data_IF_453409905826
#
_entry.id   IF_453409905826
#
_cell.length_a   1.000
_cell.length_b   1.000
_cell.length_c   1.000
_cell.angle_alpha   90.00
_cell.angle_beta   90.00
_cell.angle_gamma   90.00
#
_symmetry.space_group_name_H-M   'P 1'
#
loop_
_entity.id
_entity.type
_entity.pdbx_description
1 polymer ?
#
# COMPACT_ATOMS: atom_id res chain seq x y z
N UNK A 1 30.32 -17.61 56.09
CA UNK A 1 29.92 -18.19 55.16
C UNK A 1 28.41 -17.14 54.49
N UNK A 2 29.36 -16.83 53.33
CA UNK A 2 28.44 -15.64 52.71
C UNK A 2 27.49 -16.24 51.92
N UNK A 3 26.51 -15.40 51.16
CA UNK A 3 24.76 -16.04 51.07
C UNK A 3 25.49 -16.00 49.37
N UNK A 4 25.42 -17.04 48.43
CA UNK A 4 25.02 -17.26 47.03
C UNK A 4 23.86 -16.16 46.71
N UNK A 5 23.79 -15.46 45.98
CA UNK A 5 22.46 -14.76 45.44
C UNK A 5 22.54 -15.80 43.98
N UNK A 6 21.29 -16.32 43.96
CA UNK A 6 21.04 -16.90 42.51
C UNK A 6 20.18 -16.12 41.97
N UNK A 7 20.98 -15.82 40.83
CA UNK A 7 20.32 -14.43 39.94
C UNK A 7 19.56 -15.47 38.83
N UNK A 8 18.26 -15.35 39.19
CA UNK A 8 17.24 -15.64 38.13
C UNK A 8 17.20 -14.63 36.84
N UNK A 9 17.82 -15.20 36.25
CA UNK A 9 17.23 -14.48 34.61
C UNK A 9 15.74 -14.73 34.21
N UNK A 10 15.13 -14.03 34.56
CA UNK A 10 13.48 -13.91 33.74
C UNK A 10 13.91 -13.62 32.47
N UNK A 11 13.93 -14.94 31.68
CA UNK A 11 13.43 -15.07 30.17
C UNK A 11 11.69 -14.39 29.72
N UNK A 12 11.96 -12.96 29.24
CA UNK A 12 10.76 -13.05 28.98
C UNK A 12 10.51 -12.77 27.73
N UNK A 13 9.83 -14.13 27.14
CA UNK A 13 9.55 -14.83 25.66
C UNK A 13 9.30 -14.09 24.76
N UNK A 14 8.82 -12.48 24.97
CA UNK A 14 8.31 -11.45 23.95
C UNK A 14 9.54 -10.87 22.84
N UNK A 15 10.56 -11.32 23.41
CA UNK A 15 11.80 -9.83 22.53
C UNK A 15 12.66 -10.88 21.42
N UNK A 16 12.38 -12.25 21.60
CA UNK A 16 13.34 -13.10 20.75
C UNK A 16 12.18 -13.34 19.35
N UNK A 17 10.81 -13.54 19.32
CA UNK A 17 9.89 -13.44 18.54
C UNK A 17 9.77 -11.93 17.30
N UNK A 18 10.04 -10.75 17.73
CA UNK A 18 9.76 -10.07 17.12
C UNK A 18 11.19 -9.30 16.03
N UNK A 19 12.50 -10.01 16.18
CA UNK A 19 13.46 -9.72 15.55
C UNK A 19 12.87 -10.20 14.20
N UNK A 20 12.29 -11.84 13.73
CA UNK A 20 12.45 -12.28 12.57
C UNK A 20 11.82 -11.54 11.53
N UNK A 21 10.31 -10.24 12.52
CA UNK A 21 9.13 -9.38 11.27
C UNK A 21 9.79 -8.77 11.21
N UNK A 22 10.57 -7.59 11.95
CA UNK A 22 11.42 -6.50 11.47
C UNK A 22 12.27 -6.83 10.48
N UNK A 23 12.63 -8.08 10.35
CA UNK A 23 13.42 -7.90 8.96
C UNK A 23 13.06 -8.24 7.96
N UNK A 24 11.89 -8.26 7.80
CA UNK A 24 10.87 -8.43 6.63
C UNK A 24 10.58 -7.20 5.74
N UNK A 25 10.44 -6.26 6.71
CA UNK A 25 10.73 -4.59 6.40
C UNK A 25 11.65 -4.20 5.81
N UNK A 26 13.54 -4.75 6.28
CA UNK A 26 15.02 -4.44 5.80
C UNK A 26 14.64 -4.87 4.64
N UNK A 27 14.36 -6.19 4.29
CA UNK A 27 14.59 -7.07 2.96
C UNK A 27 13.85 -6.25 2.02
N UNK A 28 12.33 -5.60 2.50
CA UNK A 28 11.39 -5.05 1.47
C UNK A 28 12.24 -3.95 0.83
N UNK A 29 12.78 -3.12 1.73
CA UNK A 29 13.41 -1.83 2.01
C UNK A 29 14.71 -2.26 0.83
N UNK A 30 15.36 -3.15 0.84
CA UNK A 30 16.71 -3.15 0.01
C UNK A 30 16.16 -3.97 -1.30
N UNK A 31 14.93 -4.01 -1.81
CA UNK A 31 14.64 -4.71 -2.68
C UNK A 31 14.08 -6.09 -2.96
N UNK A 32 14.58 -6.85 -1.61
CA UNK A 32 14.98 -8.12 -1.76
C UNK A 32 13.48 -9.02 -1.08
N UNK A 33 12.92 -9.55 -2.40
CA UNK A 33 11.60 -9.70 -2.28
C UNK A 33 11.63 -11.40 -1.82
N UNK A 34 12.38 -11.76 -2.63
CA UNK A 34 12.54 -13.36 -2.43
C UNK A 34 12.94 -13.62 -1.18
N UNK A 35 14.07 -13.58 -0.26
CA UNK A 35 14.02 -13.63 1.28
C UNK A 35 13.70 -13.02 2.03
N UNK A 36 12.26 -11.91 1.46
CA UNK A 36 11.06 -11.76 2.19
C UNK A 36 10.50 -12.44 2.31
N UNK A 37 9.98 -13.52 1.50
CA UNK A 37 8.90 -14.20 1.38
C UNK A 37 8.95 -15.41 1.88
N UNK A 38 10.33 -16.15 2.01
CA UNK A 38 10.63 -17.10 2.72
C UNK A 38 10.96 -16.72 4.21
N UNK A 39 10.79 -15.40 4.96
CA UNK A 39 11.59 -15.21 5.96
C UNK A 39 9.80 -15.06 6.93
N UNK A 40 8.96 -14.12 5.66
CA UNK A 40 7.17 -14.43 6.18
C UNK A 40 6.36 -15.36 6.28
N UNK A 41 6.96 -16.52 5.42
CA UNK A 41 6.30 -17.91 5.43
C UNK A 41 6.44 -18.46 6.80
N UNK A 42 7.82 -18.68 7.12
CA UNK A 42 8.32 -18.66 8.33
C UNK A 42 7.88 -18.31 9.76
N UNK A 43 7.76 -17.25 9.64
CA UNK A 43 7.07 -16.13 10.60
C UNK A 43 5.75 -16.42 10.24
N UNK A 44 4.94 -16.78 9.79
CA UNK A 44 3.31 -16.78 9.50
C UNK A 44 2.94 -18.37 10.00
N UNK A 45 4.36 -19.64 9.82
CA UNK A 45 3.85 -20.53 10.31
C UNK A 45 4.13 -21.00 11.99
N UNK A 46 5.03 -20.41 12.67
CA UNK A 46 5.57 -20.22 14.17
C UNK A 46 4.01 -18.96 14.66
N UNK A 47 3.88 -18.10 14.10
CA UNK A 47 2.87 -17.25 14.35
C UNK A 47 1.40 -16.74 13.91
N UNK A 48 0.64 -17.59 13.07
CA UNK A 48 -0.20 -17.43 12.77
C UNK A 48 -1.51 -16.61 12.80
N UNK A 49 -1.28 -16.10 14.18
CA UNK A 49 -2.50 -15.63 14.59
C UNK A 49 -2.08 -14.06 15.05
N UNK A 50 -0.51 -13.64 14.97
CA UNK A 50 0.43 -12.68 15.45
C UNK A 50 0.00 -11.70 14.38
N UNK A 51 -0.48 -10.19 14.98
CA UNK A 51 -0.82 -8.64 14.03
C UNK A 51 0.51 -8.42 12.72
N UNK A 52 1.26 -8.61 13.83
CA UNK A 52 2.70 -8.03 12.75
C UNK A 52 3.37 -8.91 12.13
N UNK A 53 2.86 -10.49 11.65
CA UNK A 53 2.90 -11.56 10.54
C UNK A 53 2.04 -10.84 10.11
N UNK A 54 1.19 -10.98 10.03
CA UNK A 54 -0.53 -10.82 9.37
C UNK A 54 -0.11 -9.75 8.34
N UNK A 55 -0.12 -8.37 9.09
CA UNK A 55 -0.09 -7.39 8.19
C UNK A 55 1.13 -7.45 6.93
N UNK A 56 2.76 -7.79 7.27
CA UNK A 56 3.65 -7.74 6.92
C UNK A 56 3.22 -8.88 5.61
N UNK A 57 2.79 -10.26 5.80
CA UNK A 57 2.40 -11.40 5.44
C UNK A 57 2.17 -10.78 4.14
N UNK A 58 0.84 -9.42 4.32
CA UNK A 58 -0.44 -9.29 3.65
C UNK A 58 0.28 -8.58 2.36
N UNK A 59 0.94 -7.48 3.05
CA UNK A 59 1.98 -6.79 2.44
C UNK A 59 3.10 -7.29 1.27
N UNK A 60 3.94 -8.78 1.75
CA UNK A 60 4.43 -9.47 0.98
C UNK A 60 4.33 -9.96 -0.39
N UNK A 61 2.57 -10.90 0.19
CA UNK A 61 1.76 -11.15 -1.09
C UNK A 61 1.40 -10.10 -2.28
N UNK A 62 1.20 -8.62 -1.47
CA UNK A 62 0.70 -7.79 -2.73
C UNK A 62 2.30 -7.83 -3.30
N UNK A 63 3.26 -7.52 -3.03
CA UNK A 63 4.59 -7.09 -4.01
C UNK A 63 4.96 -8.90 -4.42
N UNK A 64 4.32 -9.73 -4.21
CA UNK A 64 4.58 -11.31 -5.42
C UNK A 64 3.24 -11.08 -5.79
N UNK A 65 2.51 -10.20 -5.71
CA UNK A 65 1.39 -10.68 -6.90
C UNK A 65 1.43 -9.24 -8.03
N UNK A 66 2.42 -8.23 -7.81
CA UNK A 66 3.02 -7.25 -8.76
C UNK A 66 3.93 -7.88 -9.60
N UNK A 67 4.89 -8.44 -9.21
CA UNK A 67 5.95 -9.04 -9.80
C UNK A 67 5.42 -9.92 -10.29
N UNK A 68 3.88 -10.43 -10.68
CA UNK A 68 3.58 -11.80 -11.75
C UNK A 68 3.24 -11.05 -13.12
N UNK A 69 3.00 -11.79 -14.24
CA UNK A 69 2.49 -11.21 -15.58
C UNK A 69 0.96 -10.81 -14.95
N UNK A 70 0.77 -9.65 -15.95
CA UNK A 70 -0.08 -8.56 -15.74
C UNK A 70 -1.40 -9.52 -16.07
N UNK A 71 -2.42 -9.08 -15.24
CA UNK A 71 -3.96 -10.65 -15.43
C UNK A 71 -4.16 -12.08 -15.00
N UNK A 72 -2.63 -12.57 -14.83
CA UNK A 72 -2.36 -13.79 -14.29
C UNK A 72 -3.61 -14.57 -13.40
N UNK A 73 -3.74 -15.25 -13.31
CA UNK A 73 -4.38 -15.99 -12.42
C UNK A 73 -4.03 -16.22 -10.93
N UNK A 74 -2.37 -16.49 -11.29
CA UNK A 74 -0.79 -16.13 -10.46
C UNK A 74 -1.40 -14.91 -9.27
N UNK A 75 -1.71 -13.73 -10.00
CA UNK A 75 -1.50 -12.61 -9.46
C UNK A 75 -2.71 -12.42 -9.16
N UNK A 76 -3.86 -12.87 -9.45
CA UNK A 76 -5.39 -13.03 -8.87
C UNK A 76 -5.72 -13.48 -7.30
N UNK A 77 -4.75 -15.12 -7.02
CA UNK A 77 -4.84 -15.66 -6.51
C UNK A 77 -4.00 -14.69 -5.35
N UNK A 78 -2.57 -14.73 -5.82
CA UNK A 78 -1.82 -13.83 -4.07
C UNK A 78 -2.21 -12.43 -4.09
N UNK A 79 -3.15 -11.59 -4.76
CA UNK A 79 -4.27 -10.57 -4.14
C UNK A 79 -5.02 -10.77 -3.36
N UNK A 80 -5.88 -11.87 -3.16
CA UNK A 80 -7.02 -12.75 -2.32
C UNK A 80 -6.54 -13.56 -1.22
N UNK A 81 -4.69 -14.14 -1.63
CA UNK A 81 -4.19 -14.25 -0.30
C UNK A 81 -4.21 -13.20 0.50
N UNK A 82 -3.36 -11.92 0.30
CA UNK A 82 -3.16 -10.59 0.70
C UNK A 82 -4.48 -9.98 1.30
N UNK A 83 -5.61 -9.99 0.64
CA UNK A 83 -6.68 -9.61 1.53
C UNK A 83 -7.52 -10.81 2.60
N UNK A 84 -6.89 -12.03 2.29
CA UNK A 84 -7.75 -12.72 3.53
C UNK A 84 -6.49 -12.61 4.77
N UNK A 85 -5.14 -12.06 4.69
CA UNK A 85 -4.11 -12.22 5.51
C UNK A 85 -4.37 -10.86 5.98
N UNK A 86 -4.73 -9.51 5.61
CA UNK A 86 -5.16 -7.99 6.23
C UNK A 86 -6.52 -8.17 7.22
N UNK A 87 -7.35 -9.31 6.52
CA UNK A 87 -8.89 -9.38 7.16
C UNK A 87 -8.78 -10.29 8.64
N UNK A 88 -7.28 -11.15 8.56
CA UNK A 88 -7.02 -11.52 9.60
C UNK A 88 -6.25 -10.70 10.75
N UNK A 89 -5.24 -9.82 10.12
CA UNK A 89 -4.53 -8.66 11.13
C UNK A 89 -5.44 -8.29 11.82
N UNK A 90 -6.47 -7.59 10.78
CA UNK A 90 -7.87 -6.58 11.41
C UNK A 90 -8.69 -7.34 12.82
N UNK A 91 -8.76 -8.19 12.63
CA UNK A 91 -8.97 -9.39 13.48
C UNK A 91 -8.12 -9.41 14.73
N UNK A 92 -7.30 -9.95 14.38
CA UNK A 92 -5.81 -10.01 15.76
C UNK A 92 -5.71 -8.38 16.18
N UNK A 93 -5.74 -7.44 15.91
CA UNK A 93 -5.82 -5.93 16.26
C UNK A 93 -6.97 -4.94 15.35
N UNK A 94 -7.82 -4.94 16.03
CA UNK A 94 -8.87 -3.58 15.04
C UNK A 94 -8.26 -2.10 15.65
N UNK A 95 -7.65 -1.79 16.34
CA UNK A 95 -7.08 -0.62 16.88
C UNK A 95 -6.08 -0.05 16.19
N UNK A 96 -5.30 -1.05 15.19
CA UNK A 96 -4.22 -0.69 14.55
C UNK A 96 -4.28 -0.27 13.11
N UNK A 97 -3.70 0.25 12.88
CA UNK A 97 -3.97 1.06 11.42
C UNK A 97 -3.61 0.08 9.72
N UNK A 98 -2.73 -0.83 10.25
CA UNK A 98 -1.75 -1.53 8.49
C UNK A 98 -2.77 -2.50 8.57
N UNK A 99 -3.43 -3.10 9.61
CA UNK A 99 -4.35 -4.39 8.85
C UNK A 99 -5.09 -3.48 7.82
N UNK A 100 -6.25 -2.63 8.30
CA UNK A 100 -6.93 -1.74 7.22
C UNK A 100 -6.33 -1.29 6.24
N UNK A 101 -5.11 -0.68 6.55
CA UNK A 101 -4.18 -0.22 5.18
C UNK A 101 -3.97 -1.03 4.19
N UNK A 102 -3.83 -2.23 4.71
CA UNK A 102 -3.15 -3.85 3.76
C UNK A 102 -4.56 -4.26 2.97
N UNK A 103 -5.78 -4.47 3.79
CA UNK A 103 -7.04 -4.83 2.94
C UNK A 103 -7.66 -3.41 2.38
N UNK A 104 -7.23 -2.22 2.34
CA UNK A 104 -7.25 -1.53 1.18
C UNK A 104 -6.66 -1.50 -0.43
N UNK A 105 -5.24 -2.04 0.03
CA UNK A 105 -4.39 -1.91 -0.68
C UNK A 105 -4.64 -3.45 -1.72
N UNK A 106 -5.01 -4.49 -1.18
CA UNK A 106 -5.11 -5.77 -1.68
C UNK A 106 -6.98 -5.67 -2.49
N UNK A 107 -7.95 -5.17 -1.62
CA UNK A 107 -9.32 -4.74 -1.95
C UNK A 107 -8.64 -3.60 -3.80
N UNK A 108 -8.33 -2.71 -3.64
CA UNK A 108 -7.85 -1.94 -5.11
C UNK A 108 -7.33 -2.99 -5.81
N UNK A 109 -6.66 -4.11 -5.52
CA UNK A 109 -5.63 -4.97 -6.45
C UNK A 109 -7.14 -6.22 -7.06
N UNK A 110 -7.91 -6.93 -6.17
CA UNK A 110 -8.90 -7.75 -6.03
C UNK A 110 -9.75 -7.00 -7.07
N UNK A 111 -10.30 -5.77 -7.04
CA UNK A 111 -11.12 -5.24 -7.58
C UNK A 111 -10.77 -5.12 -9.39
N UNK A 112 -8.96 -5.40 -9.71
CA UNK A 112 -9.00 -5.00 -11.27
C UNK A 112 -9.22 -6.84 -12.03
N UNK A 113 -9.98 -7.50 -11.07
CA UNK A 113 -10.55 -9.70 -11.67
C UNK A 113 -11.32 -9.51 -11.09
N UNK A 114 -12.32 -8.45 -10.42
CA UNK A 114 -13.55 -8.42 -10.28
C UNK A 114 -14.76 -7.88 -11.40
N UNK A 115 -16.32 -8.88 -11.06
CA UNK A 115 -16.86 -8.22 -11.92
C UNK A 115 -17.31 -6.52 -11.59
N UNK A 116 -17.99 -5.78 -12.67
CA UNK A 116 -18.16 -4.74 -12.02
C UNK A 116 -18.90 -3.96 -10.87
N UNK A 117 -19.80 -5.38 -10.28
CA UNK A 117 -20.77 -4.93 -9.18
C UNK A 117 -20.00 -5.30 -7.71
N UNK A 118 -19.01 -6.36 -8.01
CA UNK A 118 -18.24 -6.70 -7.28
C UNK A 118 -16.87 -5.74 -6.90
N UNK A 119 -16.46 -5.17 -7.56
CA UNK A 119 -15.27 -4.13 -7.91
C UNK A 119 -15.97 -3.22 -7.63
N UNK A 120 -17.34 -2.79 -7.68
CA UNK A 120 -17.81 -1.21 -6.72
C UNK A 120 -17.92 -1.93 -4.78
N UNK A 121 -18.01 -2.72 -4.89
CA UNK A 121 -17.48 -2.75 -3.01
C UNK A 121 -16.28 -3.15 -2.72
N UNK A 122 -15.31 -3.54 -3.59
CA UNK A 122 -14.10 -3.22 -2.88
C UNK A 122 -13.41 -1.85 -3.12
N UNK A 123 -14.10 -1.00 -4.17
CA UNK A 123 -13.66 -0.07 -4.05
C UNK A 123 -14.20 0.99 -2.70
N UNK A 124 -15.57 0.79 -2.43
CA UNK A 124 -15.83 1.23 -1.20
C UNK A 124 -14.92 1.05 -0.14
N UNK A 125 -15.19 -0.37 0.17
CA UNK A 125 -14.14 -0.71 1.05
C UNK A 125 -12.84 -0.68 1.21
N UNK A 126 -11.89 0.12 0.05
CA UNK A 126 -10.88 0.92 -0.23
C UNK A 126 -11.02 1.95 0.27
N UNK A 127 -12.22 2.48 0.00
CA UNK A 127 -12.44 4.50 0.72
C UNK A 127 -12.39 4.07 2.34
N UNK A 128 -12.98 3.23 2.77
CA UNK A 128 -13.88 3.33 4.11
C UNK A 128 -12.64 3.27 4.87
N UNK A 129 -11.50 1.85 4.45
CA UNK A 129 -10.64 1.39 5.03
C UNK A 129 -9.51 2.54 5.40
N UNK A 130 -9.30 3.95 4.14
CA UNK A 130 -8.22 4.42 4.06
C UNK A 130 -8.71 5.86 4.82
N UNK A 131 -9.87 5.90 4.77
CA UNK A 131 -10.65 7.11 6.14
C UNK A 131 -10.04 6.68 7.29
N UNK A 132 -10.63 5.61 7.46
CA UNK A 132 -10.32 5.26 9.14
C UNK A 132 -8.78 5.32 9.18
N UNK A 133 -7.58 4.89 8.00
CA UNK A 133 -6.52 4.88 8.77
C UNK A 133 -6.50 6.70 8.86
N UNK A 134 -6.83 7.65 7.95
CA UNK A 134 -6.06 8.47 8.23
C UNK A 134 -7.19 9.27 9.31
N UNK A 135 -8.26 8.52 9.86
CA UNK A 135 -8.57 9.85 11.29
C UNK A 135 -7.91 8.96 12.41
N UNK A 136 -7.44 7.95 12.27
CA UNK A 136 -6.95 7.36 13.42
C UNK A 136 -5.46 8.41 13.90
N UNK A 137 -5.64 8.29 15.42
CA UNK A 137 -4.38 8.99 15.96
C UNK A 137 -3.21 8.01 15.84
N UNK A 138 -1.75 8.69 15.78
CA UNK A 138 -0.65 8.24 16.49
C UNK A 138 -0.39 7.77 14.92
N UNK A 139 -1.01 7.53 14.03
CA UNK A 139 -0.56 6.55 12.61
C UNK A 139 0.87 7.16 12.41
N UNK A 140 1.71 6.12 12.21
CA UNK A 140 3.02 6.23 11.73
C UNK A 140 3.08 7.38 9.92
N UNK A 141 3.90 8.19 9.69
CA UNK A 141 3.38 8.94 9.03
C UNK A 141 3.96 8.25 7.43
N UNK A 142 5.07 6.91 7.52
CA UNK A 142 4.64 6.25 6.10
C UNK A 142 3.37 5.47 6.19
N UNK A 143 2.85 5.35 6.75
CA UNK A 143 1.48 4.54 6.80
C UNK A 143 0.11 5.44 6.33
N UNK A 144 0.47 6.24 7.07
CA UNK A 144 -0.53 7.78 6.74
C UNK A 144 -0.08 7.88 4.99
N UNK A 145 1.18 8.18 4.61
CA UNK A 145 1.44 8.52 3.37
C UNK A 145 0.88 7.53 2.43
N UNK A 146 0.67 6.21 2.96
CA UNK A 146 0.14 5.10 1.84
C UNK A 146 -1.59 4.96 1.91
N UNK A 147 -1.74 5.63 3.18
CA UNK A 147 -3.34 5.57 2.99
C UNK A 147 -3.77 6.91 2.33
N UNK A 148 -3.41 7.84 1.97
CA UNK A 148 -3.46 8.76 1.06
C UNK A 148 -3.35 8.75 -0.53
N UNK A 149 -2.30 8.28 -0.52
CA UNK A 149 -1.65 7.49 -1.52
C UNK A 149 -3.51 6.55 -2.36
N UNK A 150 -3.17 5.60 -1.63
CA UNK A 150 -4.29 4.35 -2.01
C UNK A 150 -5.77 5.33 -2.42
N UNK A 151 -6.28 6.01 -1.40
CA UNK A 151 -7.28 6.95 -1.34
C UNK A 151 -7.48 8.12 -2.77
N UNK A 152 -6.54 8.82 -2.81
CA UNK A 152 -6.28 9.79 -4.09
C UNK A 152 -6.35 8.77 -5.52
N UNK A 153 -5.95 7.68 -5.18
CA UNK A 153 -5.97 6.88 -6.78
C UNK A 153 -7.00 6.55 -6.62
N UNK A 154 -8.16 5.51 -5.68
CA UNK A 154 -9.06 5.48 -5.96
C UNK A 154 -9.88 6.68 -6.38
N UNK A 155 -9.99 7.90 -5.97
CA UNK A 155 -10.46 9.30 -6.04
C UNK A 155 -10.09 9.51 -7.66
N UNK A 156 -8.64 9.53 -8.19
CA UNK A 156 -8.56 9.55 -9.51
C UNK A 156 -8.80 8.31 -10.71
N UNK A 157 -9.28 7.27 -10.39
CA UNK A 157 -9.39 6.08 -11.27
C UNK A 157 -11.05 6.56 -11.39
N UNK A 158 -11.36 6.82 -10.50
CA UNK A 158 -13.46 6.90 -10.78
C UNK A 158 -13.46 7.94 -11.30
N UNK A 159 -12.82 9.01 -11.50
CA UNK A 159 -12.53 10.37 -12.04
C UNK A 159 -12.91 10.50 -13.72
N UNK A 160 -12.00 9.06 -14.02
CA UNK A 160 -12.07 9.07 -15.26
C UNK A 160 -13.53 8.28 -16.28
N UNK A 161 -14.29 7.94 -14.93
CA UNK A 161 -15.81 7.36 -15.25
C UNK A 161 -17.02 8.55 -14.92
N UNK A 162 -17.15 8.84 -16.44
CA UNK A 162 -18.21 10.04 -15.77
C UNK A 162 -19.54 9.49 -14.53
N UNK A 163 -19.90 10.56 -13.99
CA UNK A 163 -19.97 10.47 -12.78
C UNK A 163 -21.70 9.88 -12.88
N UNK A 164 -22.68 10.11 -13.56
CA UNK A 164 -23.92 9.34 -13.73
C UNK A 164 -23.85 7.60 -13.93
N UNK A 165 -22.50 7.22 -14.36
CA UNK A 165 -22.49 5.75 -14.69
C UNK A 165 -22.07 5.35 -13.31
N UNK A 166 -21.43 5.72 -12.52
CA UNK A 166 -21.00 5.44 -11.35
C UNK A 166 -21.42 5.40 -9.99
N UNK A 167 -22.50 6.11 -10.66
CA UNK A 167 -24.01 6.78 -9.44
C UNK A 167 -24.69 5.18 -8.91
N UNK A 168 -25.07 4.72 -9.74
CA UNK A 168 -25.99 3.55 -9.46
C UNK A 168 -25.21 2.23 -8.71
N UNK A 169 -23.52 2.30 -8.89
CA UNK A 169 -22.67 1.33 -8.18
C UNK A 169 -22.21 2.37 -6.93
N UNK A 170 -22.56 2.67 -6.35
CA UNK A 170 -22.19 3.76 -5.12
C UNK A 170 -21.06 4.55 -5.23
N UNK A 171 -20.54 4.87 -6.13
CA UNK A 171 -18.80 5.18 -6.40
C UNK A 171 -19.03 6.57 -6.88
N UNK A 172 -19.77 7.88 -6.57
CA UNK A 172 -20.24 8.90 -6.90
C UNK A 172 -19.06 9.76 -5.99
N UNK A 173 -18.56 9.27 -5.23
CA UNK A 173 -17.48 10.03 -4.11
C UNK A 173 -15.68 10.29 -4.77
N UNK A 174 -15.46 9.63 -6.12
CA UNK A 174 -14.62 9.77 -6.59
C UNK A 174 -14.51 11.14 -7.68
N UNK A 175 -13.28 12.12 -7.64
CA UNK A 175 -13.45 13.32 -7.97
C UNK A 175 -11.81 13.45 -8.48
N UNK A 176 -11.23 14.57 -9.03
CA UNK A 176 -10.59 14.82 -9.81
C UNK A 176 -9.37 15.89 -8.41
N UNK A 177 -10.37 16.70 -7.78
CA UNK A 177 -9.87 17.57 -6.63
C UNK A 177 -9.51 17.20 -5.09
N UNK A 178 -10.51 15.75 -5.12
CA UNK A 178 -9.72 14.91 -3.69
C UNK A 178 -8.52 14.04 -4.05
N UNK A 179 -8.54 13.25 -5.23
CA UNK A 179 -7.62 13.06 -5.45
C UNK A 179 -6.04 13.79 -5.82
N UNK A 180 -6.26 15.41 -6.20
CA UNK A 180 -5.59 15.95 -6.02
C UNK A 180 -4.98 16.13 -4.71
N UNK A 181 -5.70 16.17 -3.99
CA UNK A 181 -5.47 16.81 -2.30
C UNK A 181 -4.70 15.92 -1.63
N UNK A 182 -5.31 14.32 -1.89
CA UNK A 182 -4.64 13.43 -1.21
C UNK A 182 -3.26 13.01 -1.99
N UNK A 183 -3.49 13.03 -3.10
CA UNK A 183 -1.85 12.69 -3.89
C UNK A 183 -0.81 13.44 -3.31
N UNK A 184 -1.20 14.89 -3.20
CA UNK A 184 -0.35 15.37 -2.84
C UNK A 184 0.64 15.77 -1.12
N UNK A 185 -0.65 15.25 -0.31
CA UNK A 185 -0.64 14.86 1.03
C UNK A 185 0.01 13.45 0.65
N UNK A 186 0.17 12.88 0.40
CA UNK A 186 1.12 11.55 -0.05
C UNK A 186 2.81 12.51 -0.25
N UNK A 187 2.99 12.64 -0.98
CA UNK A 187 4.04 12.90 -1.56
C UNK A 187 4.64 13.94 -0.43
N UNK A 188 4.01 15.16 0.35
CA UNK A 188 4.69 15.50 1.68
C UNK A 188 5.20 14.97 2.80
N UNK A 189 3.96 13.53 2.65
CA UNK A 189 4.53 12.78 3.61
C UNK A 189 5.90 11.44 3.49
N UNK A 190 5.59 11.42 2.34
CA UNK A 190 6.99 10.23 1.50
C UNK A 190 7.83 11.44 0.50
N UNK A 191 8.73 12.10 0.83
CA UNK A 191 8.90 13.17 -0.49
C UNK A 191 10.16 11.90 -1.10
N UNK A 192 10.14 12.36 -2.54
CA UNK A 192 11.03 11.48 -3.39
C UNK A 192 10.56 10.29 -3.87
N UNK A 193 9.48 9.37 -3.44
CA UNK A 193 8.91 8.47 -3.81
C UNK A 193 8.17 8.18 -5.11
N UNK A 194 8.91 7.32 -6.08
CA UNK A 194 8.74 7.24 -7.44
C UNK A 194 6.91 7.17 -7.72
N UNK A 195 6.56 6.27 -7.30
CA UNK A 195 4.98 6.06 -7.16
C UNK A 195 3.95 7.18 -7.13
N UNK A 196 4.53 7.91 -6.21
CA UNK A 196 3.50 8.55 -5.41
C UNK A 196 3.76 10.01 -6.10
N UNK A 197 5.24 10.34 -6.58
CA UNK A 197 5.34 11.05 -7.40
C UNK A 197 4.85 11.22 -8.90
N UNK A 198 4.58 10.09 -9.86
CA UNK A 198 4.06 9.60 -10.81
C UNK A 198 2.41 10.13 -10.77
N UNK A 199 1.67 9.49 -9.87
CA UNK A 199 0.38 9.62 -9.49
C UNK A 199 0.13 10.91 -9.33
N UNK A 200 0.80 11.40 -8.44
CA UNK A 200 0.37 13.13 -8.22
C UNK A 200 0.58 13.69 -9.48
N UNK A 201 1.74 13.68 -10.65
CA UNK A 201 1.49 14.16 -11.41
C UNK A 201 0.20 14.09 -12.44
N UNK A 202 -0.11 12.92 -12.38
CA UNK A 202 -1.67 12.33 -13.16
C UNK A 202 -2.61 13.41 -12.69
N UNK A 203 -2.38 13.75 -11.21
CA UNK A 203 -3.97 13.84 -10.36
C UNK A 203 -3.76 15.47 -11.03
N UNK A 204 -2.50 16.14 -11.42
CA UNK A 204 -2.43 17.51 -11.72
C UNK A 204 -3.01 17.75 -12.79
N UNK A 205 -2.64 16.54 -13.92
CA UNK A 205 -3.07 16.68 -14.97
C UNK A 205 -4.43 16.44 -15.06
N UNK A 206 -5.44 15.88 -14.96
CA UNK A 206 -6.77 15.75 -13.98
C UNK A 206 -7.09 16.87 -13.85
N UNK A 207 -7.09 17.87 -13.42
CA UNK A 207 -7.16 19.15 -12.76
C UNK A 207 -6.41 19.90 -13.53
N UNK A 208 -6.04 19.57 -15.22
CA UNK A 208 -5.70 20.62 -15.88
C UNK A 208 -4.28 21.85 -15.42
N UNK A 209 -3.68 21.50 -14.62
CA UNK A 209 -2.35 21.87 -14.07
C UNK A 209 -0.95 21.31 -14.82
N UNK A 210 -1.39 21.92 -16.05
CA UNK A 210 -0.28 21.15 -16.97
C UNK A 210 1.07 21.62 -16.46
N UNK A 211 1.13 22.69 -16.30
CA UNK A 211 2.62 23.30 -15.93
C UNK A 211 3.45 22.77 -15.05
N UNK A 212 2.79 22.27 -13.70
CA UNK A 212 3.01 22.02 -12.35
C UNK A 212 3.10 20.33 -12.36
N UNK A 213 2.58 19.25 -13.16
CA UNK A 213 2.95 18.33 -13.73
C UNK A 213 4.11 18.17 -14.25
N UNK A 214 4.04 18.76 -14.89
CA UNK A 214 5.39 18.85 -16.28
C UNK A 214 6.74 18.78 -15.28
N UNK A 215 6.58 19.90 -14.47
CA UNK A 215 7.87 20.48 -13.17
C UNK A 215 7.85 18.80 -12.44
N UNK A 216 6.91 18.17 -11.91
CA UNK A 216 6.81 16.70 -11.10
C UNK A 216 7.36 15.91 -12.37
N UNK A 217 7.45 15.49 -13.55
CA UNK A 217 7.46 14.42 -14.13
C UNK A 217 9.03 14.79 -14.64
N UNK A 218 9.74 15.94 -14.82
CA UNK A 218 10.95 16.02 -15.35
C UNK A 218 12.26 16.07 -13.88
N UNK A 219 11.27 15.86 -12.90
CA UNK A 219 12.25 15.89 -11.69
C UNK A 219 12.45 13.79 -11.32
N UNK A 220 11.11 13.16 -12.09
CA UNK A 220 11.26 11.82 -12.04
C UNK A 220 12.13 10.82 -11.82
N UNK A 221 13.45 11.43 -12.64
CA UNK A 221 14.03 10.68 -13.26
C UNK A 221 15.51 10.77 -12.37
N UNK A 222 15.18 11.71 -11.84
CA UNK A 222 16.55 11.98 -10.73
C UNK A 222 16.39 10.88 -9.54
N UNK A 223 15.00 10.90 -9.19
CA UNK A 223 14.69 10.01 -7.91
C UNK A 223 15.29 8.47 -7.74
N UNK A 224 15.64 8.71 -6.20
CA UNK A 224 16.04 7.05 -6.10
C UNK A 224 15.24 6.10 -6.36
N UNK A 225 15.65 4.66 -6.49
CA UNK A 225 14.63 3.72 -6.74
C UNK A 225 14.67 3.69 -5.00
N UNK A 226 13.37 3.25 -4.83
CA UNK A 226 12.88 2.62 -3.68
C UNK A 226 11.91 1.54 -3.34
N UNK A 227 11.16 1.03 -4.62
CA UNK A 227 10.56 0.14 -4.93
C UNK A 227 11.16 -0.51 -6.18
N UNK A 228 10.07 -2.09 -6.38
CA UNK A 228 10.76 -2.91 -7.62
C UNK A 228 9.56 -1.94 -8.31
N UNK A 229 10.26 -2.02 -9.99
CA UNK A 229 9.26 -1.49 -10.51
C UNK A 229 9.23 0.34 -11.36
N UNK A 230 10.25 0.92 -9.85
CA UNK A 230 10.81 2.33 -10.15
C UNK A 230 11.42 3.15 -11.31
N UNK A 231 11.85 2.16 -11.88
CA UNK A 231 12.25 2.29 -13.31
C UNK A 231 11.43 2.46 -14.45
N UNK A 232 10.51 1.28 -14.21
CA UNK A 232 9.08 1.12 -15.27
C UNK A 232 8.43 2.22 -15.11
N UNK A 233 8.17 3.13 -14.12
CA UNK A 233 7.41 4.27 -13.59
C UNK A 233 8.15 5.13 -13.96
N UNK A 234 9.37 5.57 -13.84
CA UNK A 234 9.83 6.64 -14.03
C UNK A 234 10.17 6.73 -16.12
N UNK A 235 10.26 5.27 -16.47
CA UNK A 235 10.34 5.15 -18.28
C UNK A 235 8.46 6.13 -18.15
N UNK A 236 7.41 5.31 -17.76
CA UNK A 236 6.08 5.91 -18.22
C UNK A 236 6.27 7.40 -17.45
N UNK A 237 6.58 8.02 -16.91
CA UNK A 237 6.39 9.24 -16.36
C UNK A 237 7.22 10.13 -17.75
N UNK A 238 8.10 9.28 -18.39
CA UNK A 238 8.96 10.15 -19.36
C UNK A 238 8.20 10.14 -20.60
N UNK A 239 7.18 9.09 -20.76
CA UNK A 239 6.43 9.34 -21.92
C UNK A 239 5.23 10.10 -21.66
N UNK A 240 5.03 10.34 -20.74
CA UNK A 240 3.88 10.87 -19.90
C UNK A 240 4.16 12.56 -20.25
N UNK A 241 5.17 12.78 -19.57
CA UNK A 241 6.29 14.23 -19.88
C UNK A 241 6.05 14.84 -21.68
N UNK A 242 6.22 13.83 -22.79
CA UNK A 242 6.44 14.11 -23.98
C UNK A 242 4.66 14.27 -24.57
N UNK A 243 3.88 13.78 -24.06
CA UNK A 243 2.90 13.80 -24.52
C UNK A 243 2.04 15.23 -24.18
N UNK A 244 2.55 16.19 -23.09
CA UNK A 244 2.52 17.20 -22.81
C UNK A 244 2.93 18.78 -23.14
N UNK A 245 3.74 17.97 -24.98
CA UNK A 245 3.96 19.34 -25.71
C UNK A 245 3.39 19.82 -26.37
#
# INVERSE_FOLDING_TARGET
>A
MRPFAILCSVLIPGLLDAQPVLRVDSLLAANQLAPAVVLVDQALAASPREYEVLWRASRVRLLQGDAQPEKSKAQDKLYRDALALAERAIKANSAAPDGYLRRAAANGKVALFAGVLDAADYVIQTRDDTEKVIAMRGVPPLTLASAHYILGRAHLKLSETPRPLRMPLRLGFGNAADALTHLRRATELRAGFVMFQLDYARALLANARVADARAVLQQLPSLADQELGDDARKREGAELLRTLR
#
